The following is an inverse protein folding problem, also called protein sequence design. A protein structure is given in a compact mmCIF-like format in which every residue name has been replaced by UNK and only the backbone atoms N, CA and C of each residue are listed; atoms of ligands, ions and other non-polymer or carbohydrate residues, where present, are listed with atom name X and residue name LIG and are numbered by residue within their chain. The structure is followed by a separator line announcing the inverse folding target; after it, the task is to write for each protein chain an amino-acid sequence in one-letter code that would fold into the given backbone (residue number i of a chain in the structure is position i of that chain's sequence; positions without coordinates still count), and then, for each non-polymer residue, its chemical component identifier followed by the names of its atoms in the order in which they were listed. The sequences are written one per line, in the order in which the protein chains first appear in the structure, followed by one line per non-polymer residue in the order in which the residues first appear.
data_IF_870335037294
#
_entry.id   IF_870335037294
#
_cell.length_a   1.000
_cell.length_b   1.000
_cell.length_c   1.000
_cell.angle_alpha   90.00
_cell.angle_beta   90.00
_cell.angle_gamma   90.00
#
_symmetry.space_group_name_H-M   'P 1'
#
loop_
_entity.id
_entity.type
_entity.pdbx_description
1 polymer ?
#
# COMPACT_ATOMS: atom_id res chain seq x y z
N UNK A 1 -1.24 20.37 13.45
CA UNK A 1 -0.56 20.54 12.08
C UNK A 1 -1.04 19.80 11.32
N UNK A 2 -2.09 20.21 10.61
CA UNK A 2 -2.84 19.21 10.00
C UNK A 2 -2.10 19.27 8.43
N UNK A 3 -1.33 18.55 7.42
CA UNK A 3 -0.61 18.05 6.84
C UNK A 3 -1.98 18.07 5.59
N UNK A 4 -2.47 18.70 4.75
CA UNK A 4 -3.25 18.14 3.72
C UNK A 4 -2.58 17.27 3.25
N UNK A 5 -3.06 16.11 3.23
CA UNK A 5 -2.65 14.71 2.31
C UNK A 5 -3.64 14.76 0.94
N UNK A 6 -2.48 15.13 -0.13
CA UNK A 6 -2.95 15.43 -1.44
C UNK A 6 -3.38 13.65 -1.83
N UNK A 7 -4.38 12.93 -1.42
CA UNK A 7 -4.78 11.62 -2.15
C UNK A 7 -4.45 11.59 -3.76
N UNK A 8 -4.59 12.79 -4.42
CA UNK A 8 -4.05 12.89 -5.53
C UNK A 8 -2.44 13.10 -6.37
N UNK A 9 -1.59 12.69 -5.29
CA UNK A 9 -0.60 12.34 -5.52
C UNK A 9 -0.36 11.03 -5.84
N UNK A 10 0.02 10.90 -7.33
CA UNK A 10 0.13 9.56 -8.59
C UNK A 10 0.62 8.83 -7.80
N UNK A 11 -0.15 7.37 -7.25
CA UNK A 11 0.54 6.33 -6.74
C UNK A 11 1.89 6.32 -7.27
N UNK A 12 3.13 6.31 -5.81
CA UNK A 12 4.38 5.79 -6.51
C UNK A 12 4.58 4.74 -7.26
N UNK A 13 5.46 5.02 -8.30
CA UNK A 13 5.61 4.09 -9.14
C UNK A 13 5.73 2.78 -8.44
N UNK A 14 5.02 1.77 -8.48
CA UNK A 14 5.12 -0.01 -7.54
C UNK A 14 5.91 -0.45 -8.63
N UNK A 15 7.09 -1.12 -8.04
CA UNK A 15 7.75 -2.62 -8.99
C UNK A 15 6.85 -2.91 -9.84
N UNK A 16 7.03 -3.66 -10.81
CA UNK A 16 6.08 -4.22 -11.43
C UNK A 16 6.07 -5.61 -11.08
N UNK A 17 4.50 -5.82 -10.63
CA UNK A 17 4.03 -7.44 -10.04
C UNK A 17 4.59 -8.14 -11.54
N UNK A 18 5.48 -9.10 -11.06
CA UNK A 18 5.93 -10.01 -11.88
C UNK A 18 4.92 -10.96 -12.58
N UNK A 19 4.15 -10.29 -13.68
CA UNK A 19 3.30 -11.51 -14.45
C UNK A 19 4.29 -12.41 -15.45
N UNK A 20 3.93 -14.02 -14.84
CA UNK A 20 4.55 -14.88 -14.96
C UNK A 20 5.46 -15.01 -16.72
N UNK A 21 4.30 -13.82 -17.72
CA UNK A 21 4.96 -13.94 -18.68
C UNK A 21 6.05 -13.72 -19.20
N UNK A 22 6.88 -12.39 -18.84
CA UNK A 22 8.34 -12.44 -18.94
C UNK A 22 9.13 -12.92 -17.86
N UNK A 23 9.91 -13.76 -18.76
CA UNK A 23 10.97 -14.64 -18.18
C UNK A 23 11.77 -13.54 -17.01
N UNK A 24 12.84 -14.35 -16.10
CA UNK A 24 13.12 -13.57 -15.21
C UNK A 24 14.40 -12.75 -15.73
N UNK A 25 14.17 -11.43 -15.84
CA UNK A 25 15.20 -10.42 -16.27
C UNK A 25 16.28 -10.52 -15.31
N UNK A 26 17.40 -10.87 -16.22
CA UNK A 26 19.19 -11.08 -15.56
C UNK A 26 19.08 -9.67 -14.02
N UNK A 27 19.49 -10.31 -13.25
CA UNK A 27 20.11 -9.54 -12.16
C UNK A 27 21.30 -8.67 -12.72
N UNK A 28 21.03 -7.16 -12.55
CA UNK A 28 21.60 -6.65 -13.25
C UNK A 28 23.11 -6.12 -11.94
N UNK A 29 22.86 -6.61 -10.89
CA UNK A 29 23.72 -6.58 -9.99
C UNK A 29 24.42 -8.07 -9.29
N UNK A 30 25.31 -8.08 -8.47
CA UNK A 30 26.10 -9.41 -7.79
C UNK A 30 24.94 -10.05 -7.06
N UNK A 31 24.32 -11.12 -7.47
CA UNK A 31 23.15 -11.52 -6.70
C UNK A 31 23.65 -11.80 -4.87
N UNK A 32 24.92 -12.00 -4.83
CA UNK A 32 25.81 -12.12 -3.52
C UNK A 32 25.56 -10.82 -2.91
N UNK A 33 25.80 -9.66 -3.22
CA UNK A 33 25.05 -8.40 -2.22
C UNK A 33 24.48 -8.78 -2.64
N UNK A 34 23.23 -8.69 -3.58
CA UNK A 34 21.49 -8.51 -3.55
C UNK A 34 20.40 -9.54 -2.29
N UNK A 35 21.66 -10.85 -1.77
CA UNK A 35 21.08 -11.64 -0.85
C UNK A 35 21.20 -11.09 0.80
N UNK A 36 23.24 -10.45 0.59
CA UNK A 36 23.13 -9.88 1.98
C UNK A 36 21.98 -8.94 2.26
N UNK A 37 21.79 -8.13 1.24
CA UNK A 37 21.33 -6.73 1.22
C UNK A 37 19.61 -7.34 1.64
N UNK A 38 19.56 -8.02 1.06
CA UNK A 38 17.58 -8.57 1.49
C UNK A 38 18.04 -9.11 2.67
N UNK A 39 18.88 -9.95 3.22
CA UNK A 39 18.81 -10.57 4.66
C UNK A 39 19.03 -9.70 5.70
N UNK A 40 20.01 -8.75 5.83
CA UNK A 40 19.50 -7.23 6.39
C UNK A 40 18.31 -6.99 6.74
N UNK A 41 17.81 -6.56 5.53
CA UNK A 41 16.44 -6.06 5.07
C UNK A 41 15.68 -6.64 5.97
N UNK A 42 15.52 -8.12 6.13
CA UNK A 42 14.48 -9.47 6.54
C UNK A 42 14.76 -9.16 7.82
N UNK A 43 15.72 -9.17 8.42
CA UNK A 43 16.13 -8.94 9.63
C UNK A 43 15.66 -7.51 10.40
N UNK A 44 15.92 -6.66 10.15
CA UNK A 44 15.31 -5.15 10.43
C UNK A 44 13.78 -4.88 10.39
N UNK A 45 13.41 -5.86 9.45
CA UNK A 45 11.54 -6.06 9.38
C UNK A 45 11.12 -6.68 10.65
N UNK A 46 11.86 -7.93 10.83
CA UNK A 46 11.29 -8.81 11.56
C UNK A 46 11.65 -7.97 13.39
N UNK A 47 12.50 -7.43 14.02
CA UNK A 47 12.80 -6.56 14.71
C UNK A 47 11.66 -5.60 14.91
N UNK A 48 11.09 -4.56 14.04
CA UNK A 48 9.70 -4.54 13.83
C UNK A 48 8.36 -5.20 14.03
N UNK A 49 8.42 -6.71 13.63
CA UNK A 49 7.57 -8.04 13.74
C UNK A 49 7.01 -7.74 12.59
N UNK A 50 7.55 -7.34 11.28
CA UNK A 50 7.27 -7.48 10.15
C UNK A 50 7.91 -9.13 9.78
N UNK A 51 6.97 -10.36 10.24
CA UNK A 51 7.33 -12.15 9.47
C UNK A 51 6.91 -12.35 8.27
N UNK A 52 7.84 -12.95 7.31
CA UNK A 52 6.77 -12.85 6.53
C UNK A 52 6.59 -14.54 6.45
N UNK A 53 5.05 -14.45 5.75
CA UNK A 53 4.46 -15.77 5.54
C UNK A 53 5.46 -17.03 4.68
N UNK A 54 6.51 -16.51 3.93
CA UNK A 54 7.22 -17.46 3.44
C UNK A 54 8.56 -17.16 3.39
N UNK A 55 9.81 -18.44 3.15
CA UNK A 55 10.93 -17.70 2.82
C UNK A 55 11.15 -16.55 1.64
N UNK A 56 11.54 -15.36 1.56
CA UNK A 56 11.90 -14.39 0.84
C UNK A 56 13.31 -14.49 0.24
N UNK A 57 13.42 -14.70 -1.12
CA UNK A 57 14.58 -14.77 -1.92
C UNK A 57 14.77 -13.70 -2.89
N UNK A 58 16.22 -13.48 -3.33
CA UNK A 58 16.48 -12.40 -4.52
C UNK A 58 15.59 -12.30 -5.54
N UNK A 59 14.46 -13.50 -5.76
CA UNK A 59 13.95 -13.73 -6.92
C UNK A 59 12.08 -12.54 -6.72
N UNK A 60 12.32 -12.70 -5.48
CA UNK A 60 10.67 -12.31 -5.25
C UNK A 60 11.32 -10.88 -5.16
N UNK A 61 12.31 -10.31 -5.09
CA UNK A 61 12.60 -8.17 -5.25
C UNK A 61 13.10 -7.97 -6.77
N UNK A 62 12.23 -6.82 -7.21
CA UNK A 62 12.66 -6.44 -8.36
C UNK A 62 13.62 -5.64 -8.18
N UNK A 63 15.03 -5.54 -7.94
CA UNK A 63 16.48 -4.55 -7.50
C UNK A 63 16.91 -3.61 -8.61
N UNK A 64 16.63 -3.95 -10.18
CA UNK A 64 16.46 -3.48 -10.94
C UNK A 64 15.75 -2.35 -11.10
N UNK A 65 13.99 -2.33 -10.77
CA UNK A 65 13.55 -1.07 -10.57
C UNK A 65 14.22 0.29 -9.71
N UNK A 66 14.92 -0.71 -8.25
CA UNK A 66 15.37 0.24 -7.07
C UNK A 66 17.04 0.86 -7.75
N UNK A 67 17.50 0.20 -9.01
CA UNK A 67 18.97 0.66 -9.51
C UNK A 67 20.10 -0.20 -8.67
N UNK A 68 19.68 -1.51 -8.13
CA UNK A 68 20.83 -2.10 -7.79
C UNK A 68 20.29 -2.27 -6.12
N UNK A 69 21.12 -3.14 -5.00
CA UNK A 69 21.33 -3.25 -3.88
C UNK A 69 21.19 -2.08 -3.21
N UNK A 70 22.17 -0.92 -3.41
CA UNK A 70 22.30 0.24 -2.89
C UNK A 70 20.73 1.15 -2.68
N UNK A 71 20.39 1.05 -4.02
CA UNK A 71 18.68 1.68 -3.95
C UNK A 71 18.05 0.96 -3.06
N UNK A 72 17.68 -0.39 -3.08
CA UNK A 72 16.93 -0.81 -2.50
C UNK A 72 17.38 -0.78 -0.84
N UNK A 73 18.44 -0.37 -0.33
CA UNK A 73 18.61 -0.22 0.63
C UNK A 73 17.53 0.95 1.48
N UNK A 74 17.82 1.85 0.65
CA UNK A 74 16.87 3.04 1.06
C UNK A 74 15.59 3.11 0.91
N UNK A 75 14.76 2.04 0.45
CA UNK A 75 13.57 1.81 0.36
C UNK A 75 13.15 0.66 0.54
N UNK A 76 13.51 -0.13 1.74
CA UNK A 76 14.15 -1.73 1.71
C UNK A 76 12.49 -2.14 2.54
N UNK A 77 12.06 -1.54 3.54
CA UNK A 77 10.84 -1.62 4.15
C UNK A 77 9.32 -1.38 3.62
N UNK A 78 9.51 -0.74 3.01
CA UNK A 78 8.75 -0.65 1.74
C UNK A 78 8.65 -1.50 0.45
N UNK A 79 9.48 -1.57 0.00
CA UNK A 79 9.53 -2.64 -1.04
C UNK A 79 9.46 -4.39 -0.60
N UNK A 80 9.75 -4.53 0.75
CA UNK A 80 9.46 -6.03 1.35
C UNK A 80 8.10 -5.79 1.63
N UNK A 81 7.30 -4.66 2.19
CA UNK A 81 5.69 -4.82 2.47
C UNK A 81 5.02 -4.91 1.08
N UNK A 82 5.20 -4.36 0.11
CA UNK A 82 4.59 -4.38 -1.19
C UNK A 82 4.63 -5.73 -1.45
N UNK A 83 5.29 -6.98 -1.42
CA UNK A 83 5.27 -8.11 -1.89
C UNK A 83 4.58 -8.74 -1.59
N UNK A 84 3.80 -9.22 -2.78
CA UNK A 84 2.85 -10.33 -3.00
C UNK A 84 2.96 -11.81 -3.35
N UNK A 85 2.26 -12.78 -2.79
CA UNK A 85 1.93 -14.19 -3.67
C UNK A 85 1.54 -13.61 -5.13
N UNK A 86 1.34 -15.16 -5.91
CA UNK A 86 1.08 -14.94 -7.36
C UNK A 86 -0.55 -14.80 -7.21
N UNK A 87 -1.20 -15.20 -6.50
CA UNK A 87 -2.58 -14.51 -6.17
C UNK A 87 -3.05 -13.37 -5.59
N UNK A 88 -2.24 -12.44 -5.54
CA UNK A 88 -1.93 -10.91 -4.77
C UNK A 88 -2.19 -11.21 -3.22
N UNK A 89 -2.34 -12.13 -2.85
CA UNK A 89 -1.95 -11.97 -1.09
C UNK A 89 -0.29 -11.71 -0.67
N UNK A 90 -0.45 -10.60 0.11
CA UNK A 90 0.46 -10.20 0.97
C UNK A 90 1.47 -11.28 1.45
N UNK A 91 2.85 -11.07 1.15
CA UNK A 91 4.13 -11.74 2.01
C UNK A 91 3.95 -11.15 3.57
N UNK A 92 4.04 -9.86 3.86
CA UNK A 92 3.54 -9.47 5.36
C UNK A 92 2.44 -9.81 5.80
N UNK A 93 2.36 -10.50 6.89
CA UNK A 93 0.58 -10.05 7.77
C UNK A 93 -0.02 -8.71 8.05
N UNK A 94 -0.88 -8.24 8.04
CA UNK A 94 -1.10 -6.77 8.66
C UNK A 94 -0.30 -5.88 7.80
N UNK A 95 -0.12 -6.13 6.54
CA UNK A 95 0.14 -5.12 5.58
C UNK A 95 -1.02 -5.28 4.44
N UNK A 96 -1.28 -4.07 3.86
CA UNK A 96 -2.08 -3.56 3.16
C UNK A 96 -1.40 -2.65 1.23
N UNK A 97 -1.83 -2.91 0.73
CA UNK A 97 -1.24 -2.48 -0.62
C UNK A 97 -2.23 -1.48 -1.60
N UNK A 98 -2.60 -0.25 -1.27
CA UNK A 98 -3.80 0.65 -1.64
C UNK A 98 -3.56 0.98 -3.42
N UNK A 99 -4.75 1.02 -4.05
CA UNK A 99 -4.81 1.72 -5.33
C UNK A 99 -5.89 2.42 -5.03
N UNK A 100 -5.44 3.54 -5.15
CA UNK A 100 -6.75 4.69 -4.86
C UNK A 100 -7.77 4.65 -6.44
N UNK A 101 -6.90 4.57 -7.59
CA UNK A 101 -7.62 4.53 -8.25
C UNK A 101 -8.82 2.98 -8.71
N UNK A 102 -9.35 2.81 -7.65
CA UNK A 102 -10.15 1.04 -7.56
C UNK A 102 -11.74 1.54 -7.65
N UNK A 103 -11.92 2.90 -8.10
CA UNK A 103 -13.59 2.57 -7.92
C UNK A 103 -14.45 2.14 -9.16
N UNK A 104 -14.66 0.88 -9.14
CA UNK A 104 -15.66 0.37 -10.37
C UNK A 104 -16.73 -0.01 -10.53
N UNK A 105 -17.54 -0.17 -9.32
CA UNK A 105 -18.65 -1.04 -8.64
C UNK A 105 -19.34 0.08 -7.49
N UNK A 106 -20.44 -0.50 -7.74
CA UNK A 106 -21.76 0.02 -6.25
C UNK A 106 -21.19 -0.32 -5.33
N UNK A 107 -20.27 -1.81 -5.21
CA UNK A 107 -20.42 -2.26 -3.88
C UNK A 107 -18.75 -2.51 -3.32
N UNK A 108 -17.86 -1.48 -4.15
CA UNK A 108 -16.48 -0.97 -3.84
C UNK A 108 -15.87 -1.16 -2.55
N UNK A 109 -16.59 0.05 -1.55
CA UNK A 109 -16.45 0.52 -0.35
C UNK A 109 -16.73 -0.64 0.35
N UNK A 110 -17.56 -1.43 0.07
CA UNK A 110 -17.47 -2.71 0.93
C UNK A 110 -16.74 -3.80 0.98
N UNK A 111 -16.22 -4.01 -0.46
CA UNK A 111 -15.56 -5.00 -0.50
C UNK A 111 -13.94 -4.61 -0.26
N UNK A 112 -13.35 -3.26 -0.11
CA UNK A 112 -12.26 -2.50 0.36
C UNK A 112 -12.17 -2.90 2.01
N UNK A 113 -13.50 -2.69 2.64
CA UNK A 113 -13.67 -2.48 4.03
C UNK A 113 -13.43 -4.40 4.59
N UNK A 114 -14.11 -5.04 3.85
CA UNK A 114 -13.67 -6.17 3.81
C UNK A 114 -11.81 -6.85 3.62
N UNK A 115 -11.24 -6.39 2.61
CA UNK A 115 -10.21 -6.38 2.62
C UNK A 115 -9.50 -6.12 3.55
N UNK A 116 -9.65 -4.82 3.93
CA UNK A 116 -9.08 -4.16 5.01
C UNK A 116 -8.97 -4.65 6.66
N UNK A 117 -9.99 -4.82 6.52
CA UNK A 117 -10.22 -5.94 7.88
C UNK A 117 -9.95 -7.03 7.84
N UNK A 118 -9.49 -7.95 6.65
CA UNK A 118 -9.04 -9.22 7.13
C UNK A 118 -7.52 -8.86 6.96
N UNK A 119 -6.68 -8.11 6.14
CA UNK A 119 -5.59 -7.64 6.13
C UNK A 119 -4.99 -7.22 7.68
N UNK A 120 -6.02 -6.72 8.25
CA UNK A 120 -6.32 -6.28 9.74
C UNK A 120 -5.87 -7.28 10.77
N UNK A 121 -6.27 -8.33 10.31
CA UNK A 121 -7.14 -9.50 11.14
C UNK A 121 -8.29 -9.32 12.25
N UNK A 122 -9.13 -8.27 11.56
CA UNK A 122 -10.77 -7.86 12.77
C UNK A 122 -11.95 -7.80 12.02
N UNK A 123 -11.98 -8.97 10.76
CA UNK A 123 -13.18 -9.14 9.93
C UNK A 123 -14.29 -9.14 10.81
N UNK A 124 -14.21 -10.04 12.02
CA UNK A 124 -15.10 -10.35 13.31
C UNK A 124 -15.60 -8.88 13.89
N UNK A 125 -14.83 -7.91 13.89
CA UNK A 125 -15.75 -6.57 14.46
C UNK A 125 -16.74 -6.08 12.85
N UNK A 126 -16.97 -6.52 12.56
CA UNK A 126 -17.91 -5.93 11.00
C UNK A 126 -19.22 -6.67 11.10
N UNK A 127 -20.23 -6.02 10.91
CA UNK A 127 -21.86 -6.62 10.55
C UNK A 127 -22.35 -5.91 9.73
N UNK A 128 -23.25 -6.22 8.59
CA UNK A 128 -24.33 -5.87 8.11
C UNK A 128 -24.00 -4.31 6.73
N UNK A 129 -22.62 -4.64 6.37
CA UNK A 129 -22.29 -3.79 5.34
C UNK A 129 -22.99 -3.58 4.45
N UNK A 130 -23.29 -2.55 4.36
CA UNK A 130 -24.39 -1.70 3.04
C UNK A 130 -23.43 -0.55 1.89
N UNK A 131 -23.39 -0.66 1.25
CA UNK A 131 -22.51 0.44 -0.03
C UNK A 131 -23.32 0.36 -0.89
N UNK A 132 -23.91 1.72 -1.12
CA UNK A 132 -24.60 2.05 -2.54
C UNK A 132 -24.24 3.20 -3.15
N UNK A 133 -23.09 3.20 -4.16
CA UNK A 133 -22.26 4.44 -5.16
C UNK A 133 -22.93 5.00 -5.87
N UNK A 134 -24.54 4.84 -5.99
CA UNK A 134 -25.13 5.11 -6.81
C UNK A 134 -24.88 5.24 -8.36
N UNK A 135 -24.63 4.09 -8.64
CA UNK A 135 -24.03 4.26 -10.50
C UNK A 135 -25.34 4.24 -11.27
N UNK A 136 -25.09 5.42 -11.84
CA UNK A 136 -25.87 5.69 -13.20
C UNK A 136 -26.52 7.15 -13.78
N UNK A 137 -27.26 6.78 -14.86
CA UNK A 137 -27.17 8.09 -15.81
C UNK A 137 -28.35 9.13 -14.84
N UNK A 138 -28.51 9.25 -14.24
CA UNK A 138 -28.83 10.32 -13.21
C UNK A 138 -28.56 10.78 -12.26
N UNK A 139 -26.93 9.81 -12.16
CA UNK A 139 -25.60 10.61 -11.10
C UNK A 139 -25.23 12.17 -11.01
N UNK A 140 -24.90 12.44 -12.35
CA UNK A 140 -24.57 13.52 -12.21
C UNK A 140 -25.11 15.41 -11.26
N UNK A 141 -26.19 15.15 -11.23
CA UNK A 141 -27.01 15.58 -10.19
C UNK A 141 -26.34 16.24 -8.47
N UNK A 142 -26.03 14.68 -8.25
CA UNK A 142 -25.61 14.25 -6.93
C UNK A 142 -25.15 13.07 -6.54
N UNK A 143 -23.90 13.85 -6.98
CA UNK A 143 -22.56 12.42 -6.75
C UNK A 143 -22.02 12.11 -5.33
N UNK A 144 -23.26 11.89 -4.70
CA UNK A 144 -22.74 11.42 -3.18
C UNK A 144 -23.02 10.19 -3.10
N UNK A 145 -22.78 8.86 -2.40
CA UNK A 145 -22.88 7.34 -2.28
C UNK A 145 -22.64 7.64 -0.70
N UNK A 146 -23.13 6.10 -0.38
CA UNK A 146 -22.88 6.10 1.00
C UNK A 146 -22.79 4.78 1.34
N UNK A 147 -22.20 4.47 2.45
CA UNK A 147 -21.18 3.13 3.04
C UNK A 147 -22.25 3.18 3.81
N UNK A 148 -22.33 1.96 4.82
CA UNK A 148 -22.92 2.17 6.51
C UNK A 148 -22.31 0.31 6.78
N UNK A 149 -22.04 0.22 8.01
CA UNK A 149 -22.19 -0.84 8.07
C UNK A 149 -21.90 -0.89 10.30
N UNK A 150 -21.61 -1.74 10.69
CA UNK A 150 -21.80 -2.11 12.39
C UNK A 150 -20.84 -2.24 12.67
N UNK A 151 -20.04 -1.86 14.12
CA UNK A 151 -18.38 -1.70 14.21
C UNK A 151 -18.67 -2.15 15.55
N UNK A 152 -18.21 -3.40 15.93
CA UNK A 152 -18.44 -3.70 17.56
C UNK A 152 -20.13 -3.97 17.85
N UNK A 153 -21.34 -3.60 17.51
CA UNK A 153 -22.57 -3.30 17.03
C UNK A 153 -22.87 -1.91 16.88
N UNK A 154 -22.20 -0.86 17.19
CA UNK A 154 -22.51 0.56 16.60
C UNK A 154 -22.10 0.89 15.14
N UNK A 155 -23.11 1.56 15.22
CA UNK A 155 -23.85 1.73 13.69
C UNK A 155 -22.84 3.04 13.55
N UNK A 156 -21.93 2.57 11.93
CA UNK A 156 -21.37 3.62 11.58
C UNK A 156 -22.09 4.31 10.18
N UNK A 157 -22.32 5.46 9.47
CA UNK A 157 -22.56 5.90 8.26
C UNK A 157 -22.03 6.75 7.60
N UNK A 158 -21.13 6.82 6.25
CA UNK A 158 -20.16 8.06 5.74
C UNK A 158 -20.86 8.22 4.22
N UNK A 159 -21.15 9.42 4.24
CA UNK A 159 -21.16 9.40 2.98
C UNK A 159 -20.32 9.53 2.17
N UNK A 160 -19.75 9.25 0.64
CA UNK A 160 -18.80 8.91 -0.33
C UNK A 160 -18.84 9.93 -1.38
N UNK A 161 -17.93 10.65 -1.58
CA UNK A 161 -17.86 11.64 -2.43
C UNK A 161 -17.11 10.87 -3.69
N UNK A 162 -18.09 10.53 -4.60
CA UNK A 162 -17.50 9.69 -5.63
C UNK A 162 -17.10 10.60 -6.89
N UNK A 163 -15.19 10.80 -6.82
CA UNK A 163 -14.83 11.44 -8.32
C UNK A 163 -14.53 10.23 -9.22
N UNK A 164 -15.07 10.12 -10.14
CA UNK A 164 -14.65 9.46 -11.27
C UNK A 164 -14.31 7.91 -10.76
N UNK A 165 -13.01 7.14 -11.24
CA UNK A 165 -12.93 5.64 -10.67
C UNK A 165 -11.83 6.21 -8.99
N UNK A 166 -11.67 7.26 -8.58
CA UNK A 166 -10.78 7.83 -7.28
C UNK A 166 -11.82 7.23 -6.38
N UNK A 167 -11.11 6.68 -4.98
CA UNK A 167 -11.63 6.75 -3.82
C UNK A 167 -11.42 8.03 -3.32
N UNK A 168 -12.63 8.27 -2.17
CA UNK A 168 -12.52 9.06 -1.28
C UNK A 168 -11.89 9.15 -0.50
N UNK A 169 -10.99 9.96 -0.07
CA UNK A 169 -9.68 9.68 0.96
C UNK A 169 -10.27 9.65 2.30
N UNK A 170 -11.27 10.54 2.64
CA UNK A 170 -11.76 10.20 4.45
C UNK A 170 -12.60 9.34 4.57
N UNK A 171 -13.02 8.67 3.56
CA UNK A 171 -14.07 7.48 3.29
C UNK A 171 -12.85 6.09 3.76
N UNK A 172 -12.16 6.06 2.74
CA UNK A 172 -11.15 4.99 3.04
C UNK A 172 -10.09 5.63 4.38
N UNK A 173 -9.96 6.73 4.80
CA UNK A 173 -8.96 6.93 6.30
C UNK A 173 -9.62 6.52 7.43
N UNK A 174 -10.90 6.65 6.98
CA UNK A 174 -12.23 6.16 8.16
C UNK A 174 -12.22 4.55 8.23
N UNK A 175 -12.03 3.80 6.99
CA UNK A 175 -11.81 2.74 6.93
C UNK A 175 -10.25 1.96 7.53
N UNK A 176 -9.51 2.33 7.48
CA UNK A 176 -8.20 2.24 7.79
C UNK A 176 -8.20 2.25 9.62
N UNK A 177 -9.22 3.57 10.01
CA UNK A 177 -8.68 3.47 11.45
C UNK A 177 -9.89 2.52 11.83
N UNK A 178 -10.90 2.32 11.47
CA UNK A 178 -12.28 1.63 12.52
C UNK A 178 -11.24 0.04 12.40
N UNK A 179 -10.68 -0.62 11.28
CA UNK A 179 -10.10 -1.64 11.06
C UNK A 179 -8.99 -1.85 12.17
N UNK A 180 -8.06 -0.84 12.79
CA UNK A 180 -7.13 -1.15 13.64
C UNK A 180 -7.59 -2.19 14.44
N UNK A 181 -6.65 -2.70 14.62
CA UNK A 181 -7.00 -3.45 15.92
C UNK A 181 -6.62 -3.02 17.12
N UNK A 182 -6.82 -3.49 18.68
CA UNK A 182 -6.32 -3.50 19.70
C UNK A 182 -4.98 -3.22 19.89
N UNK A 183 -4.15 -2.23 20.31
CA UNK A 183 -2.81 -2.33 20.82
C UNK A 183 -1.72 -2.15 19.76
N UNK A 184 -2.74 -2.33 18.15
CA UNK A 184 -2.12 -1.78 17.61
C UNK A 184 -1.80 -0.19 16.81
N UNK A 185 -1.33 0.41 15.66
CA UNK A 185 -1.72 2.19 15.12
C UNK A 185 -1.31 1.77 14.09
N UNK A 186 -2.53 2.24 13.24
CA UNK A 186 -2.44 2.34 11.35
C UNK A 186 -1.33 3.49 11.07
N UNK A 187 -0.27 2.79 9.82
CA UNK A 187 0.45 3.50 9.79
C UNK A 187 0.91 3.28 8.38
N UNK A 188 0.63 4.42 7.49
CA UNK A 188 1.21 4.47 5.92
C UNK A 188 2.60 5.20 5.55
N UNK A 189 3.18 5.19 4.38
CA UNK A 189 3.40 6.00 3.98
C UNK A 189 3.08 6.97 2.83
N UNK A 190 4.00 7.96 2.84
CA UNK A 190 3.14 9.71 2.32
C UNK A 190 2.20 10.06 1.29
N UNK A 191 2.93 8.60 0.64
CA UNK A 191 1.90 8.51 -1.07
C UNK A 191 0.55 7.85 -0.87
N UNK A 192 0.16 7.21 0.60
CA UNK A 192 -1.25 6.30 1.11
C UNK A 192 -0.83 5.00 -0.08
N UNK A 193 0.09 4.61 -0.46
CA UNK A 193 -0.14 3.21 -1.42
C UNK A 193 0.63 2.29 -0.08
N UNK A 194 1.27 2.36 0.73
CA UNK A 194 1.21 1.00 1.58
C UNK A 194 0.41 0.98 3.40
N UNK A 195 -0.22 0.85 3.48
CA UNK A 195 -0.44 0.54 5.15
C UNK A 195 -0.28 -0.80 5.65
N UNK A 196 0.02 -0.50 6.61
CA UNK A 196 0.56 -1.54 7.97
C UNK A 196 -0.40 -1.40 9.48
N UNK A 197 -0.86 -2.51 9.99
CA UNK A 197 -0.92 -2.04 11.28
C UNK A 197 -0.17 -2.80 12.17
N UNK A 198 1.45 -1.71 13.51
CA UNK A 198 1.76 -2.40 14.02
C UNK A 198 1.75 -2.12 15.33
N UNK A 199 2.56 -3.07 16.44
CA UNK A 199 2.30 -2.76 17.68
C UNK A 199 2.42 -1.49 18.18
N UNK A 200 2.00 -1.02 19.12
CA UNK A 200 2.11 0.51 18.77
C UNK A 200 3.34 1.25 19.81
N UNK A 201 4.20 0.20 19.71
CA UNK A 201 5.62 0.01 20.23
C UNK A 201 6.24 0.54 19.52
N UNK A 202 6.56 -0.16 18.00
CA UNK A 202 7.10 0.54 16.83
C UNK A 202 6.64 1.29 16.11
N UNK A 203 5.22 1.77 16.30
CA UNK A 203 4.55 2.92 15.04
C UNK A 203 5.42 3.75 14.77
N UNK A 204 5.86 4.21 15.28
CA UNK A 204 6.92 5.57 15.46
C UNK A 204 7.95 5.50 15.01
N UNK A 205 8.89 4.49 14.48
CA UNK A 205 9.81 4.34 14.23
C UNK A 205 9.24 4.05 12.82
N UNK A 206 8.29 2.64 12.51
CA UNK A 206 7.81 2.25 10.99
C UNK A 206 7.30 3.73 10.34
N UNK A 207 6.69 5.08 10.96
CA UNK A 207 6.03 6.18 10.58
C UNK A 207 7.80 7.13 9.90
N UNK A 208 8.59 6.87 10.72
CA UNK A 208 10.28 7.46 10.71
C UNK A 208 10.64 6.64 9.44
N UNK A 209 11.02 5.38 9.44
CA UNK A 209 11.06 4.84 8.29
C UNK A 209 10.35 5.10 6.98
N UNK A 210 9.20 5.06 6.86
CA UNK A 210 8.50 5.57 5.70
C UNK A 210 8.60 6.27 5.10
N UNK A 211 8.69 7.93 6.14
CA UNK A 211 9.24 9.19 5.69
C UNK A 211 10.35 8.95 5.00
N UNK A 212 11.61 8.35 5.58
CA UNK A 212 12.60 8.59 4.65
C UNK A 212 12.58 7.90 3.74
N UNK A 213 11.79 6.89 3.28
CA UNK A 213 11.80 6.06 2.02
C UNK A 213 11.57 6.78 1.22
N UNK A 214 10.01 7.51 1.16
CA UNK A 214 9.21 8.70 0.93
C UNK A 214 10.52 8.98 -0.30
N UNK A 215 10.82 9.55 0.54
CA UNK A 215 12.15 10.46 0.05
C UNK A 215 12.89 10.36 -0.53
N UNK A 216 13.46 8.90 -0.52
CA UNK A 216 13.98 8.06 -1.46
C UNK A 216 13.72 7.45 -3.18
N UNK A 217 12.58 7.42 -2.61
CA UNK A 217 11.62 6.74 -3.75
C UNK A 217 11.50 8.39 -4.52
N UNK A 218 10.88 9.06 -4.50
CA UNK A 218 11.05 10.34 -5.01
C UNK A 218 12.00 11.06 -5.27
N UNK A 219 13.40 10.76 -5.27
CA UNK A 219 14.44 10.96 -5.67
C UNK A 219 15.30 10.16 -6.73
N UNK A 220 14.83 8.86 -6.41
CA UNK A 220 14.99 8.18 -7.65
C UNK A 220 14.13 8.54 -8.69
N UNK A 221 13.35 8.69 -8.89
CA UNK A 221 11.76 8.91 -9.74
C UNK A 221 12.17 10.25 -10.42
N UNK A 222 12.82 11.36 -9.69
CA UNK A 222 13.09 12.43 -10.32
C UNK A 222 14.50 12.17 -11.06
N UNK A 223 15.65 11.62 -10.25
CA UNK A 223 16.65 10.98 -11.01
C UNK A 223 16.46 10.32 -12.25
N UNK A 224 15.32 9.10 -12.51
CA UNK A 224 14.63 8.55 -13.78
C UNK A 224 14.36 9.48 -14.65
N UNK A 225 13.29 10.49 -14.84
CA UNK A 225 12.94 11.49 -15.53
C UNK A 225 14.28 12.34 -15.83
N UNK A 226 14.75 12.43 -15.40
CA UNK A 226 16.02 13.57 -15.92
C UNK A 226 17.20 12.89 -16.66
N UNK A 227 17.28 11.38 -16.63
CA UNK A 227 18.17 10.50 -17.57
C UNK A 227 16.65 10.69 -18.68
N UNK A 228 15.94 10.11 -19.02
CA UNK A 228 15.05 9.94 -19.92
C UNK A 228 15.33 11.02 -20.95
N UNK A 229 15.02 12.49 -20.17
CA UNK A 229 14.99 13.70 -20.83
C UNK A 229 15.96 13.80 -21.77
N UNK A 230 17.36 13.28 -21.25
CA UNK A 230 18.45 13.74 -21.55
C UNK A 230 18.93 12.35 -22.45
N UNK A 231 18.37 11.07 -22.45
CA UNK A 231 18.64 9.98 -23.33
C UNK A 231 18.04 10.05 -25.06
N UNK A 232 16.36 10.70 -25.10
CA UNK A 232 15.80 11.65 -25.75
C UNK A 232 16.24 12.89 -26.70
N UNK A 233 17.30 13.35 -26.43
CA UNK A 233 17.83 14.41 -27.51
C UNK A 233 19.07 13.75 -28.22
N UNK A 234 19.63 12.68 -28.35
CA UNK A 234 20.82 11.96 -29.38
C UNK A 234 20.04 11.61 -30.60
#
# INVERSE_FOLDING_TARGET
MDRIIDARAAGTPSPRRRRDADGPEPLACDPREAAQVLLLALDNAADLGFVPRREITVDDVDFNFYNGPDGFRLEHLTALLQLTEADGTPLFERSFVFDPECVEANDTYSQLLWQIADAAGTRERFADVHCDLHFGPGFADNPVGELSYFLDGEVVHLDVAVEGDWADPEVIRRIFEDATPQGHRWVSTGDYGVHVWVVDEHADEVARLFAAEDVAAEARIAGHLHRERHSGRS
#
